data_IF_427095279446
#
_entry.id   IF_427095279446
#
_cell.length_a   1.000
_cell.length_b   1.000
_cell.length_c   1.000
_cell.angle_alpha   90.00
_cell.angle_beta   90.00
_cell.angle_gamma   90.00
#
_symmetry.space_group_name_H-M   'P 1'
#
loop_
_entity.id
_entity.type
_entity.pdbx_description
1 polymer ?
#
# COMPACT_ATOMS: atom_id res chain seq x y z
N UNK A 1 38.79 33.24 -2.79
CA UNK A 1 39.39 31.84 -2.42
C UNK A 1 37.80 30.83 -1.61
N UNK A 2 36.51 31.44 -2.55
CA UNK A 2 35.14 30.38 -1.96
C UNK A 2 34.67 30.41 -2.96
N UNK A 3 35.04 29.90 -3.89
CA UNK A 3 34.09 29.35 -5.63
C UNK A 3 34.52 27.45 -5.31
N UNK A 4 35.75 27.25 -5.10
CA UNK A 4 36.10 25.45 -4.82
C UNK A 4 34.75 24.55 -4.23
N UNK A 5 34.07 25.15 -2.94
CA UNK A 5 33.40 24.65 -2.36
C UNK A 5 32.20 23.62 -2.68
N UNK A 6 31.46 24.16 -3.99
CA UNK A 6 30.31 24.55 -4.42
C UNK A 6 30.40 23.06 -5.45
N UNK A 7 31.30 22.91 -6.07
CA UNK A 7 32.00 21.90 -7.14
C UNK A 7 31.65 20.59 -6.41
N UNK A 8 32.86 20.49 -5.08
CA UNK A 8 32.72 19.35 -4.19
C UNK A 8 30.93 18.77 -4.16
N UNK A 9 30.46 19.44 -3.72
CA UNK A 9 28.90 18.87 -3.29
C UNK A 9 28.25 18.78 -4.62
N UNK A 10 28.40 19.16 -5.86
CA UNK A 10 27.83 18.96 -6.89
C UNK A 10 28.20 17.65 -7.33
N UNK A 11 29.64 16.96 -7.09
CA UNK A 11 29.91 15.79 -7.51
C UNK A 11 30.22 14.70 -6.62
N UNK A 12 29.92 15.08 -5.35
CA UNK A 12 29.66 13.91 -4.41
C UNK A 12 28.20 14.00 -4.54
N UNK A 13 27.24 14.76 -4.36
CA UNK A 13 25.25 14.40 -5.24
C UNK A 13 25.31 13.72 -6.24
N UNK A 14 26.14 14.09 -7.38
CA UNK A 14 26.22 13.14 -8.76
C UNK A 14 26.65 11.69 -8.38
N UNK A 15 27.50 11.37 -7.36
CA UNK A 15 28.12 10.49 -6.87
C UNK A 15 27.23 9.66 -5.96
N UNK A 16 26.44 10.23 -5.54
CA UNK A 16 25.13 9.75 -4.73
C UNK A 16 23.53 9.00 -5.42
N UNK A 17 23.62 10.61 -6.34
CA UNK A 17 22.94 9.80 -7.03
C UNK A 17 23.18 8.49 -8.10
N UNK A 18 24.46 8.50 -8.71
CA UNK A 18 24.72 7.23 -8.85
C UNK A 18 24.91 6.05 -8.44
N UNK A 19 25.08 6.36 -7.56
CA UNK A 19 25.23 4.98 -5.99
C UNK A 19 23.78 4.41 -5.94
N UNK A 20 22.34 5.63 -5.71
CA UNK A 20 21.26 5.24 -5.48
C UNK A 20 20.86 4.74 -6.89
N UNK A 21 20.89 5.17 -8.38
CA UNK A 21 20.58 4.10 -9.36
C UNK A 21 21.27 3.15 -9.31
N UNK A 22 22.42 2.71 -8.96
CA UNK A 22 23.40 1.12 -8.59
C UNK A 22 22.58 0.75 -8.01
N UNK A 23 22.00 0.81 -6.69
CA UNK A 23 21.11 -0.02 -6.08
C UNK A 23 19.76 -0.71 -6.49
N UNK A 24 18.94 0.07 -7.99
CA UNK A 24 18.30 -0.14 -8.83
C UNK A 24 18.30 -0.97 -9.55
N UNK A 25 19.46 -2.00 -9.77
CA UNK A 25 19.99 -3.37 -10.02
C UNK A 25 19.88 -4.53 -9.59
N UNK A 26 18.99 -4.28 -8.51
CA UNK A 26 18.29 -5.71 -7.48
C UNK A 26 16.91 -5.76 -7.61
N UNK A 27 16.33 -5.33 -8.96
CA UNK A 27 14.62 -5.72 -8.86
C UNK A 27 14.83 -6.82 -10.27
N UNK A 28 15.31 -7.80 -8.95
CA UNK A 28 14.98 -9.02 -8.87
C UNK A 28 13.61 -9.47 -8.62
N UNK A 29 12.42 -9.35 -9.58
CA UNK A 29 11.52 -10.10 -9.81
C UNK A 29 11.23 -11.32 -9.63
N UNK A 30 11.87 -12.01 -8.51
CA UNK A 30 11.76 -13.61 -8.32
C UNK A 30 10.37 -13.54 -8.48
N UNK A 31 9.82 -13.89 -9.94
CA UNK A 31 8.47 -14.04 -9.97
C UNK A 31 8.61 -15.41 -9.98
N UNK A 32 8.96 -16.41 -8.92
CA UNK A 32 8.08 -17.88 -9.10
C UNK A 32 8.25 -18.27 -7.36
N UNK A 33 6.99 -17.91 -7.32
CA UNK A 33 6.05 -18.64 -6.06
C UNK A 33 5.63 -20.05 -6.90
N UNK A 34 5.81 -21.48 -6.47
CA UNK A 34 5.71 -22.82 -7.33
C UNK A 34 3.77 -22.81 -7.02
N UNK A 35 3.49 -22.28 -6.30
CA UNK A 35 2.35 -22.17 -5.63
C UNK A 35 1.08 -21.44 -6.94
N UNK A 36 1.50 -20.95 -7.70
CA UNK A 36 0.65 -20.26 -8.58
C UNK A 36 0.80 -20.93 -9.95
N UNK A 37 1.30 -21.47 -9.93
CA UNK A 37 1.00 -22.38 -11.82
C UNK A 37 0.23 -23.50 -11.43
N UNK A 38 -1.28 -23.28 -11.64
CA UNK A 38 -2.06 -24.17 -12.18
C UNK A 38 -1.50 -24.80 -13.43
N UNK A 39 -1.10 -26.57 -12.74
CA UNK A 39 -0.65 -27.86 -13.26
C UNK A 39 -2.39 -27.91 -14.43
N UNK A 40 -2.19 -27.83 -16.07
CA UNK A 40 -3.13 -28.04 -16.32
C UNK A 40 -3.99 -29.38 -16.43
N UNK A 41 -5.16 -29.16 -16.07
CA UNK A 41 -5.97 -30.36 -16.13
C UNK A 41 -6.17 -30.64 -17.37
N UNK A 42 -6.31 -32.03 -18.03
CA UNK A 42 -6.31 -32.62 -19.82
C UNK A 42 -7.48 -31.60 -20.16
N UNK A 43 -6.68 -30.73 -21.46
CA UNK A 43 -7.93 -30.38 -22.38
C UNK A 43 -7.77 -28.75 -21.71
N UNK A 44 -7.04 -27.98 -20.68
CA UNK A 44 -7.35 -26.45 -20.57
C UNK A 44 -5.79 -25.68 -20.73
N UNK A 45 -7.00 -24.43 -21.43
CA UNK A 45 -5.62 -23.18 -21.78
C UNK A 45 -4.95 -22.84 -20.88
N UNK A 46 -3.46 -22.84 -20.96
CA UNK A 46 -2.74 -22.46 -20.52
C UNK A 46 -2.91 -20.91 -20.31
N UNK A 47 -3.35 -20.44 -19.51
CA UNK A 47 -3.07 -19.08 -19.05
C UNK A 47 -2.05 -18.72 -19.19
N UNK A 48 -1.82 -17.09 -20.13
CA UNK A 48 -0.70 -16.59 -20.05
C UNK A 48 0.11 -16.30 -18.70
N UNK A 49 1.23 -16.27 -18.32
CA UNK A 49 1.81 -15.91 -16.99
C UNK A 49 1.42 -14.55 -17.06
N UNK A 50 1.53 -13.99 -18.41
CA UNK A 50 1.17 -12.21 -17.63
C UNK A 50 -0.29 -11.77 -17.60
N UNK A 51 -1.34 -12.88 -17.80
CA UNK A 51 -2.80 -13.18 -17.63
C UNK A 51 -2.80 -13.13 -15.95
N UNK A 52 -2.30 -14.27 -15.32
CA UNK A 52 -2.09 -14.49 -14.29
C UNK A 52 -1.52 -13.39 -13.12
N UNK A 53 -0.14 -13.19 -13.55
CA UNK A 53 0.30 -12.02 -12.79
C UNK A 53 -0.62 -10.46 -13.03
N UNK A 54 -1.61 -10.15 -13.82
CA UNK A 54 -2.46 -9.38 -14.09
C UNK A 54 -3.30 -9.59 -12.93
N UNK A 55 -4.45 -10.55 -13.01
CA UNK A 55 -5.17 -10.62 -12.36
C UNK A 55 -4.86 -11.06 -10.63
N UNK A 56 -3.66 -11.69 -9.91
CA UNK A 56 -3.01 -11.67 -8.67
C UNK A 56 -3.46 -9.95 -8.20
N UNK A 57 -2.09 -9.24 -9.20
CA UNK A 57 -1.66 -7.69 -8.99
C UNK A 57 -3.12 -7.00 -8.56
N UNK A 58 -4.17 -7.45 -9.39
CA UNK A 58 -5.78 -6.39 -9.34
C UNK A 58 -5.87 -7.10 -8.07
N UNK A 59 -6.29 -8.40 -7.78
CA UNK A 59 -6.96 -8.58 -6.62
C UNK A 59 -6.15 -8.12 -5.32
N UNK A 60 -5.10 -7.95 -5.43
CA UNK A 60 -4.17 -7.85 -4.10
C UNK A 60 -3.98 -6.09 -3.81
N UNK A 61 -4.60 -5.62 -5.37
CA UNK A 61 -4.87 -4.24 -5.10
C UNK A 61 -6.42 -3.88 -4.13
N UNK A 62 -7.31 -4.75 -4.93
CA UNK A 62 -8.19 -4.31 -4.35
C UNK A 62 -8.76 -5.24 -3.10
N UNK A 63 -7.82 -6.16 -2.96
CA UNK A 63 -8.29 -6.40 -1.38
C UNK A 63 -8.26 -6.09 -0.09
N UNK A 64 -7.42 -4.84 -0.02
CA UNK A 64 -7.19 -3.82 1.46
C UNK A 64 -8.41 -2.97 1.19
N UNK A 65 -9.15 -2.61 0.36
CA UNK A 65 -10.36 -1.83 0.69
C UNK A 65 -11.16 -2.47 0.49
N UNK A 66 -11.85 -4.04 0.16
CA UNK A 66 -12.18 -4.83 0.46
C UNK A 66 -12.81 -5.03 1.58
N UNK A 67 -11.59 -5.35 2.70
CA UNK A 67 -11.54 -5.82 4.02
C UNK A 67 -12.01 -4.44 4.41
N UNK A 68 -11.27 -3.30 4.48
CA UNK A 68 -11.97 -2.13 5.48
C UNK A 68 -13.66 -2.47 5.15
N UNK A 69 -13.41 -2.09 4.05
CA UNK A 69 -15.45 -1.91 3.69
C UNK A 69 -16.48 -3.00 4.29
N UNK A 70 -15.77 -4.31 4.51
CA UNK A 70 -16.44 -5.54 5.20
C UNK A 70 -16.39 -5.07 6.88
N UNK A 71 -15.92 -4.21 7.41
CA UNK A 71 -15.23 -3.94 8.87
C UNK A 71 -16.14 -3.20 9.23
N UNK A 72 -16.25 -2.60 11.10
CA UNK A 72 -16.61 -1.76 10.99
C UNK A 72 -15.68 -0.30 10.92
N UNK A 73 -14.26 -0.18 10.11
CA UNK A 73 -14.14 0.76 9.48
C UNK A 73 -15.52 2.36 8.58
N UNK A 74 -16.03 1.66 8.14
CA UNK A 74 -16.81 2.55 7.46
C UNK A 74 -17.54 3.38 7.94
N UNK A 75 -18.25 2.80 8.99
CA UNK A 75 -19.05 3.31 9.64
C UNK A 75 -18.39 4.33 11.05
N UNK A 76 -17.44 3.93 11.54
CA UNK A 76 -16.84 4.79 12.19
C UNK A 76 -16.05 6.47 11.40
N UNK A 77 -15.55 5.91 10.36
CA UNK A 77 -15.23 7.14 9.08
C UNK A 77 -16.25 8.09 9.14
N UNK A 78 -17.47 7.48 8.30
CA UNK A 78 -19.14 8.28 8.24
C UNK A 78 -19.65 8.84 9.37
N UNK A 79 -19.49 8.66 10.52
CA UNK A 79 -19.96 8.81 11.76
C UNK A 79 -18.90 10.58 11.96
N UNK A 80 -17.56 9.72 11.99
CA UNK A 80 -16.49 10.99 12.01
C UNK A 80 -16.61 12.34 11.25
N UNK A 81 -16.80 12.13 9.95
CA UNK A 81 -16.87 12.57 9.10
C UNK A 81 -17.68 13.80 9.26
N UNK A 82 -18.72 13.33 9.27
CA UNK A 82 -20.09 13.72 9.81
C UNK A 82 -20.16 15.24 10.67
N UNK A 83 -19.38 14.34 11.78
CA UNK A 83 -18.90 15.47 12.74
C UNK A 83 -18.47 16.65 12.43
N UNK A 84 -17.53 15.76 11.57
CA UNK A 84 -16.55 17.18 11.25
C UNK A 84 -17.67 18.31 10.76
N UNK A 85 -18.25 17.72 9.69
CA UNK A 85 -19.08 18.76 8.71
C UNK A 85 -20.16 19.53 9.52
N UNK A 86 -20.54 18.82 10.89
CA UNK A 86 -21.31 19.60 11.77
C UNK A 86 -20.47 20.39 12.23
N UNK A 87 -19.14 20.59 12.39
CA UNK A 87 -18.75 21.61 13.43
C UNK A 87 -18.63 22.82 12.31
N UNK A 88 -18.68 23.28 11.55
CA UNK A 88 -18.51 24.37 10.57
C UNK A 88 -17.66 25.10 10.12
N UNK A 89 -16.41 24.39 11.01
CA UNK A 89 -15.18 24.77 11.14
C UNK A 89 -13.85 24.22 9.74
N UNK A 90 -13.70 25.16 9.07
CA UNK A 90 -12.92 24.82 7.37
C UNK A 90 -11.61 23.62 7.85
N UNK A 91 -11.15 23.91 9.00
CA UNK A 91 -9.54 23.07 8.83
C UNK A 91 -9.38 22.02 10.65
N UNK A 92 -10.61 21.88 11.19
CA UNK A 92 -10.79 20.93 12.41
C UNK A 92 -11.82 19.57 11.98
N UNK A 93 -11.02 18.18 12.13
CA UNK A 93 -9.89 18.29 12.11
C UNK A 93 -9.66 17.55 10.00
N UNK A 94 -8.04 16.97 9.63
CA UNK A 94 -7.87 17.12 8.64
C UNK A 94 -8.16 14.86 8.65
N UNK A 95 -8.21 14.94 7.19
CA UNK A 95 -8.38 14.06 6.42
C UNK A 95 -7.66 12.63 6.97
N UNK A 96 -6.54 12.86 6.83
CA UNK A 96 -5.23 12.16 7.70
C UNK A 96 -5.21 11.48 9.21
N UNK A 97 -6.11 12.54 9.59
CA UNK A 97 -5.69 12.15 11.16
C UNK A 97 -7.43 11.61 11.27
N UNK A 98 -8.80 11.56 10.88
CA UNK A 98 -9.90 11.24 10.66
C UNK A 98 -9.65 9.99 10.22
N UNK A 99 -8.89 9.47 8.95
CA UNK A 99 -8.56 8.24 8.84
C UNK A 99 -7.43 7.25 10.05
N UNK A 100 -6.46 7.44 10.09
CA UNK A 100 -5.59 7.32 11.54
C UNK A 100 -6.89 7.19 12.95
N UNK A 101 -7.62 7.50 13.34
CA UNK A 101 -8.52 7.59 14.47
C UNK A 101 -9.28 6.88 14.18
N UNK A 102 -9.83 6.12 12.53
CA UNK A 102 -11.32 5.36 12.35
C UNK A 102 -9.89 3.76 11.92
N UNK A 103 -8.89 3.62 11.89
CA UNK A 103 -8.31 2.35 11.95
C UNK A 103 -7.93 2.07 13.26
N UNK A 104 -7.30 3.14 14.30
CA UNK A 104 -7.47 2.10 15.62
C UNK A 104 -8.55 2.27 16.16
N UNK A 105 -9.55 2.81 15.87
CA UNK A 105 -10.88 2.63 16.99
C UNK A 105 -11.03 1.29 16.11
N UNK A 106 -10.66 1.40 14.53
CA UNK A 106 -11.17 -0.22 13.88
C UNK A 106 -10.93 -1.46 14.40
N UNK A 107 -9.21 -1.24 14.91
CA UNK A 107 -8.54 -2.61 15.42
C UNK A 107 -8.90 -2.93 16.47
N UNK A 108 -9.40 -1.80 17.56
CA UNK A 108 -10.17 -1.68 19.24
C UNK A 108 -11.20 -2.79 18.87
N UNK A 109 -11.83 -2.20 17.91
CA UNK A 109 -13.39 -2.95 17.77
C UNK A 109 -13.35 -4.07 17.73
N UNK A 110 -12.50 -4.72 16.57
CA UNK A 110 -12.10 -5.91 15.96
C UNK A 110 -11.89 -6.60 16.59
N UNK A 111 -10.35 -6.76 17.48
CA UNK A 111 -9.91 -7.10 18.27
C UNK A 111 -10.39 -8.91 18.53
N UNK A 112 -11.60 -8.46 19.21
CA UNK A 112 -12.46 -9.90 19.58
C UNK A 112 -12.58 -11.14 18.07
N UNK A 113 -12.90 -9.96 16.61
CA UNK A 113 -13.11 -11.05 15.53
C UNK A 113 -11.83 -11.44 15.12
N UNK A 114 -10.78 -10.65 15.70
CA UNK A 114 -9.15 -11.03 14.98
C UNK A 114 -9.00 -12.54 15.96
N UNK A 115 -9.48 -12.42 17.47
CA UNK A 115 -9.10 -13.53 18.48
C UNK A 115 -10.14 -14.72 17.88
N UNK A 116 -10.74 -14.68 16.84
CA UNK A 116 -11.81 -15.68 16.38
C UNK A 116 -11.45 -16.45 15.26
N UNK A 117 -10.81 -15.49 14.88
CA UNK A 117 -10.33 -16.16 13.29
C UNK A 117 -8.74 -17.20 13.44
N UNK A 118 -7.96 -16.03 14.44
CA UNK A 118 -6.64 -17.07 14.90
C UNK A 118 -6.85 -18.36 15.45
#
# INVERSE_FOLDING_TARGET
>A
MRRSLGLGRFCLGLLLALALLGISQGAWAEMAIPAITSKAGAGGQTYSLSLQTLLILTSLSFLPAILLMMTSFTRIIIVLSLLRSALGTPASPPNQVLIGLSLFLTFFVMSPVLDKIY
#
